data_IF_556592692587
#
_entry.id   IF_556592692587
#
_cell.length_a   1.000
_cell.length_b   1.000
_cell.length_c   1.000
_cell.angle_alpha   90.00
_cell.angle_beta   90.00
_cell.angle_gamma   90.00
#
_symmetry.space_group_name_H-M   'P 1'
#
loop_
_entity.id
_entity.type
_entity.pdbx_description
1 polymer ?
#
# COMPACT_ATOMS: atom_id res chain seq x y z
N UNK A 1 28.02 18.06 -5.99
CA UNK A 1 27.19 16.92 -6.73
C UNK A 1 26.53 16.43 -5.98
N UNK A 2 25.08 17.32 -6.00
CA UNK A 2 24.03 16.91 -4.72
C UNK A 2 23.76 15.22 -4.65
N UNK A 3 23.87 14.55 -3.29
CA UNK A 3 23.10 13.39 -2.88
C UNK A 3 21.81 14.05 -2.82
N UNK A 4 20.59 14.21 -3.57
CA UNK A 4 19.61 13.83 -3.62
C UNK A 4 18.91 12.79 -2.44
N UNK A 5 19.53 12.90 -1.31
CA UNK A 5 18.38 11.88 -0.15
C UNK A 5 17.11 10.99 -0.96
N UNK A 6 17.70 9.59 -0.96
CA UNK A 6 16.29 9.19 -1.64
C UNK A 6 15.72 8.16 -0.44
N UNK A 7 15.30 9.31 0.04
CA UNK A 7 14.06 8.81 0.75
C UNK A 7 13.28 8.43 0.43
N UNK A 8 13.37 6.97 -0.65
CA UNK A 8 12.09 6.24 -0.78
C UNK A 8 11.77 5.39 0.54
N UNK A 9 10.27 6.02 0.49
CA UNK A 9 9.77 5.35 1.65
C UNK A 9 9.39 4.10 1.13
N UNK A 10 9.94 3.28 1.88
CA UNK A 10 9.97 1.94 1.57
C UNK A 10 8.38 1.54 1.26
N UNK A 11 7.16 1.10 0.89
CA UNK A 11 6.58 0.60 0.69
C UNK A 11 6.07 -0.79 1.73
N UNK A 12 5.48 -0.28 2.45
CA UNK A 12 4.99 -1.53 3.79
C UNK A 12 3.68 -1.89 3.54
N UNK A 13 3.66 -2.84 2.69
CA UNK A 13 2.35 -3.65 2.10
C UNK A 13 1.73 -4.49 3.38
N UNK A 14 0.33 -5.12 4.17
CA UNK A 14 0.22 -5.51 5.21
C UNK A 14 -1.45 -5.54 4.94
N UNK A 15 -2.23 -6.29 5.65
CA UNK A 15 -3.60 -7.10 4.94
C UNK A 15 -3.53 -8.47 4.76
N UNK A 16 -4.49 -8.54 3.72
CA UNK A 16 -4.95 -9.86 2.57
C UNK A 16 -5.46 -9.33 1.15
N UNK A 17 -4.53 -9.38 0.51
CA UNK A 17 -4.57 -8.97 -1.26
C UNK A 17 -5.83 -9.79 -1.35
N UNK A 18 -6.82 -8.79 -2.76
CA UNK A 18 -7.41 -9.46 -3.19
C UNK A 18 -7.54 -8.71 -4.41
N UNK A 19 -8.10 -9.38 -5.46
CA UNK A 19 -8.54 -9.06 -7.38
C UNK A 19 -9.81 -8.66 -6.96
N UNK A 20 -9.36 -7.30 -7.64
CA UNK A 20 -10.79 -6.77 -8.23
C UNK A 20 -10.84 -6.01 -10.19
N UNK A 21 -11.99 -5.89 -10.21
CA UNK A 21 -12.01 -6.12 -11.82
C UNK A 21 -12.44 -4.35 -11.81
N UNK A 22 -11.61 -3.84 -12.95
CA UNK A 22 -11.58 -2.48 -13.09
C UNK A 22 -12.23 -2.18 -14.44
N UNK A 23 -13.65 -1.64 -14.47
CA UNK A 23 -14.13 -1.36 -15.98
C UNK A 23 -13.52 -0.01 -17.04
N UNK A 24 -13.37 -0.09 -18.40
CA UNK A 24 -13.12 0.65 -18.82
C UNK A 24 -13.15 2.47 -18.43
N UNK A 25 -14.54 2.89 -18.34
CA UNK A 25 -15.13 3.71 -18.04
C UNK A 25 -15.08 3.70 -16.62
N UNK A 26 -14.72 2.90 -15.66
CA UNK A 26 -14.43 3.18 -14.43
C UNK A 26 -14.13 4.31 -13.28
N UNK A 27 -14.32 5.23 -12.68
CA UNK A 27 -13.57 6.53 -12.23
C UNK A 27 -13.13 5.45 -10.67
N UNK A 28 -12.25 6.48 -10.56
CA UNK A 28 -11.82 5.74 -8.75
C UNK A 28 -12.91 5.98 -7.37
N UNK A 29 -13.88 7.09 -7.60
CA UNK A 29 -14.94 7.12 -6.84
C UNK A 29 -16.03 6.50 -6.86
N UNK A 30 -16.16 5.77 -8.13
CA UNK A 30 -16.93 3.90 -8.22
C UNK A 30 -16.21 2.46 -7.55
N UNK A 31 -14.66 2.80 -8.07
CA UNK A 31 -13.90 1.52 -7.65
C UNK A 31 -14.13 1.91 -5.87
N UNK A 32 -13.71 2.97 -5.12
CA UNK A 32 -13.76 3.22 -3.84
C UNK A 32 -15.27 2.52 -3.30
N UNK A 33 -16.55 2.80 -3.49
CA UNK A 33 -17.53 2.40 -3.54
C UNK A 33 -17.85 0.91 -3.37
N UNK A 34 -17.11 0.42 -4.34
CA UNK A 34 -17.09 -1.35 -4.45
C UNK A 34 -16.25 -1.53 -3.40
N UNK A 35 -15.02 -1.06 -3.29
CA UNK A 35 -14.01 -1.69 -2.14
C UNK A 35 -14.51 -1.28 -1.14
N UNK A 36 -15.11 -0.56 -0.83
CA UNK A 36 -16.08 -0.18 0.87
C UNK A 36 -16.24 -1.43 1.17
N UNK A 37 -17.54 -1.61 0.18
CA UNK A 37 -18.58 -2.40 0.07
C UNK A 37 -18.25 -4.51 0.27
N UNK A 38 -16.67 -4.27 -1.24
CA UNK A 38 -16.09 -5.73 -0.18
C UNK A 38 -15.46 -5.73 0.79
N UNK A 39 -14.97 -5.00 1.87
CA UNK A 39 -13.98 -4.81 3.09
C UNK A 39 -14.90 -4.73 4.31
N UNK A 40 -16.20 -4.72 3.95
CA UNK A 40 -17.19 -3.90 5.05
C UNK A 40 -16.83 -3.10 5.69
N UNK A 41 -15.84 -2.27 5.61
CA UNK A 41 -15.38 -0.84 6.06
C UNK A 41 -16.18 0.10 6.30
N UNK A 42 -16.66 0.72 7.82
CA UNK A 42 -17.05 1.78 8.09
C UNK A 42 -16.99 3.27 7.40
N UNK A 43 -18.01 3.80 6.97
CA UNK A 43 -17.57 5.14 6.31
C UNK A 43 -16.89 5.86 7.01
N UNK A 44 -16.89 5.71 8.28
CA UNK A 44 -15.52 7.05 8.79
C UNK A 44 -15.11 6.46 9.07
N UNK A 45 -13.89 5.22 9.09
CA UNK A 45 -12.64 4.44 8.92
C UNK A 45 -12.35 4.78 7.31
N UNK A 46 -13.42 4.61 6.60
CA UNK A 46 -13.03 4.46 4.96
C UNK A 46 -12.49 5.74 4.56
N UNK A 47 -12.80 6.78 4.78
CA UNK A 47 -12.97 8.26 4.66
C UNK A 47 -11.73 8.86 4.79
N UNK A 48 -10.36 7.68 5.56
CA UNK A 48 -9.18 8.12 6.33
C UNK A 48 -8.34 7.44 5.33
N UNK A 49 -8.98 6.36 4.56
CA UNK A 49 -7.85 5.74 3.66
C UNK A 49 -7.55 6.55 2.18
N UNK A 50 -6.50 6.03 1.75
CA UNK A 50 -6.28 6.96 0.35
C UNK A 50 -5.65 5.60 -0.50
N UNK A 51 -6.05 6.09 -1.87
CA UNK A 51 -6.09 5.15 -2.82
C UNK A 51 -4.68 5.47 -3.78
N UNK A 52 -3.96 4.41 -3.84
CA UNK A 52 -2.61 5.17 -4.64
C UNK A 52 -2.45 3.75 -5.50
N UNK A 53 -2.26 4.43 -6.99
CA UNK A 53 -1.45 3.70 -7.89
C UNK A 53 0.08 3.43 -8.06
N UNK A 54 0.49 2.07 -7.36
CA UNK A 54 2.17 1.18 -7.10
C UNK A 54 2.29 1.24 -8.49
N UNK A 55 3.40 1.80 -8.81
CA UNK A 55 4.24 1.15 -9.84
C UNK A 55 5.74 1.07 -9.97
N UNK A 56 6.14 0.32 -9.30
CA UNK A 56 8.18 0.24 -9.19
C UNK A 56 8.51 0.61 -8.04
N UNK A 57 7.42 0.46 -7.52
CA UNK A 57 7.50 0.94 -5.50
C UNK A 57 7.14 1.94 -5.67
N UNK A 58 6.94 3.24 -6.25
CA UNK A 58 6.19 4.61 -6.38
C UNK A 58 4.88 4.68 -6.10
N UNK A 59 4.53 5.57 -5.10
CA UNK A 59 2.95 5.62 -5.26
C UNK A 59 2.26 7.15 -6.02
N UNK A 60 1.30 7.18 -6.59
CA UNK A 60 1.07 7.75 -7.30
C UNK A 60 -0.25 7.95 -6.72
N UNK A 61 -1.34 9.30 -6.25
CA UNK A 61 -2.61 9.82 -5.58
C UNK A 61 -3.50 10.23 -6.91
N UNK A 62 -4.19 9.05 -7.34
CA UNK A 62 -5.23 9.27 -8.29
C UNK A 62 -6.47 10.33 -7.84
N UNK A 63 -7.02 11.03 -8.54
CA UNK A 63 -8.50 11.88 -8.48
C UNK A 63 -9.62 11.09 -8.40
N UNK A 64 -10.54 11.88 -7.35
CA UNK A 64 -11.53 10.57 -7.99
C UNK A 64 -12.61 10.98 -9.51
N UNK A 65 -12.45 11.37 -10.05
CA UNK A 65 -12.69 12.06 -11.35
C UNK A 65 -11.90 10.50 -12.33
N UNK A 66 -10.92 9.96 -11.47
CA UNK A 66 -9.71 10.24 -12.92
C UNK A 66 -9.85 8.31 -12.88
N UNK A 67 -10.24 7.78 -14.52
CA UNK A 67 -10.72 6.49 -14.95
C UNK A 67 -9.17 5.89 -15.28
N UNK A 68 -9.35 5.13 -13.95
CA UNK A 68 -7.70 4.14 -13.62
C UNK A 68 -7.19 2.93 -14.49
N UNK A 69 -8.39 2.51 -15.99
CA UNK A 69 -8.57 1.59 -16.30
C UNK A 69 -7.03 1.94 -17.59
N UNK A 70 -7.31 3.01 -17.88
CA UNK A 70 -5.53 3.45 -18.82
C UNK A 70 -4.54 3.36 -17.91
N UNK A 71 -4.35 3.41 -16.68
CA UNK A 71 -3.31 3.44 -15.85
C UNK A 71 -2.61 1.83 -15.87
N UNK A 72 -3.41 1.08 -15.75
CA UNK A 72 -3.36 -0.70 -15.77
C UNK A 72 -3.14 -1.20 -17.68
N UNK A 73 -3.19 -0.51 -18.29
CA UNK A 73 -3.17 -0.62 -20.22
C UNK A 73 -1.53 -0.43 -20.35
N UNK A 74 -1.43 0.62 -19.84
CA UNK A 74 -0.19 0.98 -20.32
C UNK A 74 1.55 0.20 -20.05
N UNK A 75 1.03 -0.68 -19.26
CA UNK A 75 2.07 -1.66 -19.12
C UNK A 75 2.18 -3.00 -20.25
N UNK A 76 3.32 -2.88 -20.35
CA UNK A 76 3.90 -3.66 -22.17
C UNK A 76 4.43 -5.18 -20.68
N UNK A 77 3.93 -5.93 -21.46
CA UNK A 77 3.88 -7.88 -21.25
C UNK A 77 4.79 -8.07 -19.89
N UNK A 78 6.08 -7.16 -19.60
CA UNK A 78 6.50 -7.18 -18.29
C UNK A 78 6.80 -6.78 -17.32
N UNK A 79 5.96 -5.57 -17.41
CA UNK A 79 5.97 -4.61 -16.27
C UNK A 79 4.74 -4.93 -15.74
N UNK A 80 3.81 -5.63 -15.61
CA UNK A 80 1.84 -5.91 -15.01
C UNK A 80 2.27 -6.19 -13.04
N UNK A 81 3.25 -7.12 -13.42
CA UNK A 81 3.53 -7.47 -11.95
C UNK A 81 4.11 -6.86 -11.21
N UNK A 82 4.41 -5.44 -11.17
CA UNK A 82 4.69 -4.47 -10.38
C UNK A 82 3.42 -3.35 -10.40
N UNK A 83 2.31 -3.49 -10.89
CA UNK A 83 1.22 -2.75 -10.28
C UNK A 83 0.35 -2.85 -10.07
N UNK A 84 -0.25 -2.28 -9.08
CA UNK A 84 -1.41 -2.81 -7.91
C UNK A 84 -2.00 -1.24 -7.76
N UNK A 85 -3.39 -1.37 -7.30
CA UNK A 85 -3.84 -0.41 -6.86
C UNK A 85 -3.50 -0.49 -5.28
N UNK A 86 -3.07 -0.14 -4.22
CA UNK A 86 -3.06 0.76 -3.17
C UNK A 86 -4.02 0.74 -2.03
N UNK A 87 -4.12 0.56 -0.94
CA UNK A 87 -4.92 1.30 0.13
C UNK A 87 -4.34 1.12 1.18
N UNK A 88 -3.83 2.84 1.38
CA UNK A 88 -2.57 3.58 2.49
C UNK A 88 -4.24 3.89 3.37
N UNK A 89 -3.55 3.07 4.59
CA UNK A 89 -4.37 3.20 6.27
C UNK A 89 -3.95 2.83 6.75
N UNK A 90 -3.94 2.80 8.25
CA UNK A 90 -3.35 2.60 9.41
C UNK A 90 -3.59 1.03 9.47
N UNK A 91 -2.74 0.25 10.09
CA UNK A 91 -2.60 -0.99 10.57
C UNK A 91 -3.35 -1.35 11.77
N UNK A 92 -4.66 -1.43 12.26
CA UNK A 92 -5.20 -2.20 12.69
C UNK A 92 -5.36 -3.31 13.27
N UNK A 93 -4.73 -4.40 12.56
CA UNK A 93 -4.75 -5.55 12.92
C UNK A 93 -3.98 -5.23 14.61
N UNK A 94 -4.36 -6.74 15.27
CA UNK A 94 -3.90 -6.80 16.56
C UNK A 94 -2.19 -7.23 16.25
N UNK A 95 -1.37 -6.21 16.50
CA UNK A 95 0.32 -6.54 16.01
C UNK A 95 0.70 -7.98 17.05
N UNK A 96 0.76 -8.91 15.96
CA UNK A 96 1.82 -10.26 16.82
C UNK A 96 2.93 -9.20 17.57
N UNK A 97 2.64 -9.35 19.00
CA UNK A 97 4.25 -9.00 19.51
C UNK A 97 5.21 -9.48 18.83
N UNK A 98 6.66 -8.39 18.62
CA UNK A 98 7.36 -8.25 17.88
C UNK A 98 8.71 -9.18 18.23
N UNK A 99 8.23 -10.21 19.03
CA UNK A 99 9.27 -11.20 19.71
C UNK A 99 9.41 -12.49 18.73
N UNK A 100 8.45 -13.03 17.53
CA UNK A 100 8.81 -14.36 16.32
C UNK A 100 9.00 -14.06 15.14
N UNK A 101 9.33 -12.78 14.35
CA UNK A 101 9.63 -12.53 12.70
C UNK A 101 11.02 -11.28 12.92
N UNK A 102 12.14 -12.30 13.00
CA UNK A 102 13.25 -12.08 12.48
C UNK A 102 13.48 -10.74 11.31
N UNK A 103 14.49 -9.90 12.20
CA UNK A 103 15.95 -9.51 11.63
C UNK A 103 16.15 -8.37 12.31
N UNK A 104 16.24 -8.39 13.92
CA UNK A 104 17.08 -7.68 14.52
C UNK A 104 18.36 -8.26 14.79
N UNK A 105 19.48 -7.08 14.19
CA UNK A 105 20.95 -7.42 14.39
C UNK A 105 21.05 -7.85 16.07
N UNK A 106 21.78 -8.95 15.93
CA UNK A 106 22.21 -9.75 17.43
C UNK A 106 22.44 -8.12 18.89
N UNK A 107 23.14 -7.74 17.83
CA UNK A 107 23.81 -6.07 18.83
C UNK A 107 23.01 -5.43 19.83
N UNK A 108 21.72 -5.34 19.17
CA UNK A 108 20.53 -4.32 19.90
C UNK A 108 19.57 -5.06 21.59
N UNK A 109 20.99 -6.03 22.22
CA UNK A 109 20.70 -5.83 23.19
C UNK A 109 21.59 -5.10 24.35
N UNK A 110 21.20 -4.55 25.35
CA UNK A 110 21.77 -3.78 26.27
C UNK A 110 23.05 -4.55 27.32
N UNK A 111 23.50 -4.03 27.13
CA UNK A 111 25.14 -5.02 27.59
C UNK A 111 25.09 -4.63 29.32
N UNK A 112 25.15 -5.39 29.89
CA UNK A 112 24.80 -5.44 31.67
C UNK A 112 26.42 -5.38 31.78
N UNK A 113 27.07 -4.42 32.48
CA UNK A 113 28.35 -4.63 33.42
C UNK A 113 28.46 -4.71 34.71
N UNK A 114 28.44 -6.34 35.27
CA UNK A 114 28.91 -6.08 36.52
C UNK A 114 30.31 -6.08 37.19
N UNK A 115 30.40 -5.34 38.06
CA UNK A 115 31.37 -4.74 39.09
C UNK A 115 31.82 -5.81 39.91
#
# INVERSE_FOLDING_TARGET
MNEENQNQMKIQNFGEPFLLVIHEDETLANIKIRVQKKLHVPDEEFSKWKFAFVSQGRPEYPEDSEILFSRFQRSGIYVAWEQYLGLEHLDNAPKRSLAANQNRPPYEKAVKIYN
#
